data_IF_114964944992
#
_entry.id   IF_114964944992
#
_cell.length_a   1.000
_cell.length_b   1.000
_cell.length_c   1.000
_cell.angle_alpha   90.00
_cell.angle_beta   90.00
_cell.angle_gamma   90.00
#
_symmetry.space_group_name_H-M   'P 1'
#
loop_
_entity.id
_entity.type
_entity.pdbx_description
1 polymer ?
#
# COMPACT_ATOMS: atom_id res chain seq x y z
N UNK A 1 6.45 -7.86 -3.57
CA UNK A 1 6.34 -8.08 -4.95
C UNK A 1 5.37 -7.15 -5.49
N UNK A 2 5.36 -6.78 -6.81
CA UNK A 2 4.26 -6.06 -7.48
C UNK A 2 4.16 -6.18 -8.82
N UNK A 3 3.13 -5.93 -9.69
CA UNK A 3 2.85 -5.55 -11.00
C UNK A 3 1.92 -5.13 -11.53
N UNK A 4 1.66 -4.22 -12.60
CA UNK A 4 1.21 -4.05 -12.84
C UNK A 4 0.10 -3.14 -12.01
N UNK A 5 0.68 -2.59 -10.98
CA UNK A 5 0.14 -1.37 -9.62
C UNK A 5 -0.73 -2.67 -8.70
N UNK A 6 -0.54 -3.59 -8.84
CA UNK A 6 -0.80 -4.80 -7.87
C UNK A 6 -0.25 -5.23 -7.42
N UNK A 7 -0.24 -5.44 -5.53
CA UNK A 7 0.95 -5.80 -4.84
C UNK A 7 0.41 -7.20 -4.47
N UNK A 8 1.58 -7.97 -4.23
CA UNK A 8 1.23 -9.46 -3.87
C UNK A 8 2.24 -9.58 -2.26
N UNK A 9 1.38 -10.02 -1.51
CA UNK A 9 1.66 -10.54 0.26
C UNK A 9 2.24 -11.99 0.01
N UNK A 10 3.20 -12.56 0.44
CA UNK A 10 3.98 -13.81 0.15
C UNK A 10 4.39 -14.16 1.88
N UNK A 11 4.08 -15.78 2.15
CA UNK A 11 4.57 -15.93 3.53
C UNK A 11 5.08 -17.25 2.83
N UNK A 12 6.22 -18.23 3.83
CA UNK A 12 6.58 -19.55 3.92
C UNK A 12 5.80 -20.27 4.67
N UNK A 13 4.97 -21.52 3.84
CA UNK A 13 4.55 -22.47 4.19
C UNK A 13 5.43 -23.16 4.97
N UNK A 14 5.96 -23.36 6.15
CA UNK A 14 7.00 -24.67 6.61
C UNK A 14 6.18 -26.16 6.63
N UNK A 15 5.35 -26.80 6.81
CA UNK A 15 4.68 -27.97 6.92
C UNK A 15 4.41 -28.02 5.82
N UNK A 16 4.14 -27.76 4.45
CA UNK A 16 3.55 -27.50 3.02
C UNK A 16 4.53 -27.30 2.41
N UNK A 17 6.27 -26.96 2.50
CA UNK A 17 7.25 -26.58 1.67
C UNK A 17 7.25 -26.19 0.44
N UNK A 18 6.47 -24.43 0.38
CA UNK A 18 5.95 -24.15 -0.57
C UNK A 18 5.69 -22.46 0.09
N UNK A 19 5.99 -21.81 -0.92
CA UNK A 19 5.98 -19.92 -0.69
C UNK A 19 4.22 -20.05 -1.25
N UNK A 20 3.44 -19.18 -0.42
CA UNK A 20 2.24 -18.90 -1.34
C UNK A 20 1.96 -17.43 -1.19
N UNK A 21 1.57 -17.04 -1.62
CA UNK A 21 0.97 -15.19 -1.53
C UNK A 21 -0.49 -15.03 -1.68
N UNK A 22 -1.17 -14.30 -1.42
CA UNK A 22 -2.14 -13.50 -1.92
C UNK A 22 -1.94 -12.07 -2.62
N UNK A 23 -2.56 -11.38 -3.52
CA UNK A 23 -2.77 -10.48 -3.94
C UNK A 23 -3.62 -9.38 -3.31
N UNK A 24 -2.88 -7.95 -3.27
CA UNK A 24 -3.54 -7.42 -2.11
C UNK A 24 -4.40 -6.05 -2.73
N UNK A 25 -5.14 -5.45 -1.92
CA UNK A 25 -5.69 -4.36 -2.55
C UNK A 25 -7.62 -4.01 -3.16
N UNK A 26 -7.36 -5.64 -3.45
CA UNK A 26 -8.76 -6.15 -4.37
C UNK A 26 -9.72 -6.55 -3.56
N UNK A 27 -10.74 -6.74 -3.85
CA UNK A 27 -12.01 -7.31 -3.66
C UNK A 27 -12.14 -9.00 -3.36
N UNK A 28 -11.96 -9.39 -4.69
CA UNK A 28 -11.79 -10.89 -4.81
C UNK A 28 -10.27 -11.33 -4.30
N UNK A 29 -10.67 -12.74 -3.86
CA UNK A 29 -9.71 -13.35 -3.34
C UNK A 29 -8.68 -13.89 -4.39
N UNK A 30 -7.26 -13.62 -4.91
CA UNK A 30 -6.76 -14.17 -5.80
C UNK A 30 -5.64 -14.79 -4.86
N UNK A 31 -5.45 -15.95 -4.75
CA UNK A 31 -3.83 -16.41 -4.50
C UNK A 31 -2.99 -17.11 -5.49
N UNK A 32 -1.74 -17.35 -5.17
CA UNK A 32 -1.26 -18.03 -5.81
C UNK A 32 0.22 -18.42 -4.91
N UNK A 33 0.80 -19.75 -5.64
CA UNK A 33 2.02 -20.33 -4.28
C UNK A 33 3.00 -20.28 -5.77
N UNK A 34 4.30 -20.96 -5.24
CA UNK A 34 5.25 -21.79 -6.11
C UNK A 34 6.47 -22.24 -4.91
N UNK A 35 7.42 -22.93 -5.45
CA UNK A 35 8.40 -23.66 -4.75
C UNK A 35 9.71 -22.70 -4.22
N UNK A 36 9.82 -22.07 -5.32
CA UNK A 36 10.84 -20.97 -5.46
C UNK A 36 10.24 -19.55 -5.42
N UNK A 37 11.32 -18.52 -5.27
CA UNK A 37 10.86 -16.94 -5.36
C UNK A 37 10.89 -17.05 -6.55
N UNK A 38 11.38 -17.05 -7.85
CA UNK A 38 11.23 -17.15 -9.11
C UNK A 38 9.56 -17.99 -9.70
N UNK A 39 9.34 -18.95 -8.77
CA UNK A 39 8.11 -19.67 -9.62
C UNK A 39 7.22 -18.70 -8.80
N UNK A 40 7.17 -18.22 -7.20
CA UNK A 40 6.37 -17.71 -6.89
C UNK A 40 6.07 -16.47 -7.61
N UNK A 41 7.22 -15.39 -7.59
CA UNK A 41 6.64 -14.06 -8.91
C UNK A 41 6.50 -14.41 -10.30
N UNK A 42 6.48 -15.96 -10.38
CA UNK A 42 6.05 -15.81 -12.13
C UNK A 42 4.24 -16.23 -11.87
N UNK A 43 4.36 -16.97 -10.89
CA UNK A 43 2.48 -16.99 -10.60
C UNK A 43 1.90 -15.98 -9.86
N UNK A 44 2.90 -15.17 -9.85
CA UNK A 44 1.81 -13.49 -9.01
C UNK A 44 1.43 -13.04 -10.07
N UNK A 45 2.68 -12.58 -11.28
CA UNK A 45 2.09 -12.06 -12.28
C UNK A 45 1.03 -13.11 -13.05
N UNK A 46 1.02 -14.24 -13.54
CA UNK A 46 0.21 -14.67 -13.94
C UNK A 46 -1.38 -14.76 -13.00
N UNK A 47 -1.56 -14.70 -12.05
CA UNK A 47 -3.00 -14.37 -11.59
C UNK A 47 -3.25 -13.45 -11.38
N UNK A 48 -2.52 -11.93 -11.47
CA UNK A 48 -2.76 -11.30 -11.95
C UNK A 48 -3.01 -11.16 -13.39
N UNK A 49 -2.81 -11.36 -14.01
CA UNK A 49 -3.05 -10.99 -15.88
C UNK A 49 -4.52 -12.04 -15.81
N UNK A 50 -4.52 -13.13 -14.87
CA UNK A 50 -5.95 -14.19 -14.86
C UNK A 50 -6.79 -13.01 -14.73
N UNK A 51 -6.43 -12.39 -13.45
CA UNK A 51 -7.49 -11.63 -12.84
C UNK A 51 -8.21 -10.99 -13.71
N UNK A 52 -7.31 -9.37 -14.42
CA UNK A 52 -7.67 -8.43 -15.19
C UNK A 52 -8.44 -9.43 -16.62
N UNK A 53 -8.19 -10.51 -16.97
CA UNK A 53 -8.40 -11.01 -18.04
C UNK A 53 -9.99 -11.45 -17.61
N UNK A 54 -10.49 -12.19 -16.66
CA UNK A 54 -11.53 -12.58 -15.57
C UNK A 54 -12.32 -11.61 -15.97
N UNK A 55 -11.82 -10.37 -15.18
CA UNK A 55 -12.72 -9.20 -15.37
C UNK A 55 -13.11 -8.77 -16.97
N UNK A 56 -12.28 -8.82 -17.51
CA UNK A 56 -12.63 -8.10 -18.95
C UNK A 56 -13.98 -8.90 -19.27
N UNK A 57 -13.65 -10.26 -19.16
CA UNK A 57 -14.37 -11.56 -19.35
C UNK A 57 -15.70 -11.09 -19.03
N UNK A 58 -16.24 -10.80 -18.07
CA UNK A 58 -17.07 -10.57 -17.56
C UNK A 58 -18.09 -9.18 -17.74
N UNK A 59 -17.23 -7.92 -18.47
CA UNK A 59 -17.47 -6.87 -18.54
C UNK A 59 -17.50 -5.90 -17.59
N UNK A 60 -16.19 -6.47 -16.10
CA UNK A 60 -16.35 -6.03 -15.09
C UNK A 60 -15.20 -4.74 -14.87
N UNK A 61 -15.06 -3.52 -14.68
CA UNK A 61 -13.74 -3.29 -14.50
C UNK A 61 -13.44 -3.91 -12.97
N UNK A 62 -11.71 -3.68 -12.86
CA UNK A 62 -10.97 -4.84 -12.02
C UNK A 62 -10.89 -3.37 -11.27
N UNK A 63 -11.00 -4.14 -9.62
CA UNK A 63 -10.79 -2.72 -8.68
C UNK A 63 -9.02 -2.90 -8.97
N UNK A 64 -9.30 -1.47 -8.51
CA UNK A 64 -7.97 -0.30 -8.66
C UNK A 64 -7.34 -0.72 -7.75
N UNK A 65 -6.22 -1.00 -7.69
CA UNK A 65 -4.98 -1.11 -6.57
C UNK A 65 -5.17 -0.44 -5.46
N UNK A 66 -5.53 1.12 -5.84
CA UNK A 66 -5.80 2.09 -4.89
C UNK A 66 -5.83 3.18 -5.47
N UNK A 67 -6.73 4.02 -5.03
CA UNK A 67 -7.24 4.89 -5.99
C UNK A 67 -7.18 6.84 -5.12
N UNK A 68 -6.32 6.33 -4.38
CA UNK A 68 -5.72 7.42 -3.06
C UNK A 68 -7.02 7.82 -2.49
N UNK A 69 -8.08 7.38 -2.01
CA UNK A 69 -9.11 8.38 -1.41
C UNK A 69 -9.32 6.96 -0.73
N UNK A 70 -9.76 7.11 0.45
CA UNK A 70 -10.39 5.88 1.79
C UNK A 70 -11.27 7.12 2.73
N UNK A 71 -11.53 6.23 3.68
CA UNK A 71 -12.23 6.64 5.27
C UNK A 71 -11.42 5.90 6.15
N UNK A 72 -11.50 6.94 7.27
CA UNK A 72 -10.80 6.78 8.35
C UNK A 72 -11.71 7.23 9.56
N UNK A 73 -11.45 6.47 10.26
CA UNK A 73 -12.59 6.77 11.56
C UNK A 73 -11.37 6.98 12.85
N UNK A 74 -11.59 8.36 13.68
CA UNK A 74 -10.63 9.03 14.00
C UNK A 74 -11.41 9.00 15.64
N UNK A 75 -10.61 9.08 16.81
CA UNK A 75 -11.04 9.44 17.86
C UNK A 75 -12.04 10.93 17.95
N UNK A 76 -13.11 11.63 18.22
CA UNK A 76 -13.38 12.91 18.01
C UNK A 76 -11.97 13.91 18.34
N UNK A 77 -11.44 13.42 19.44
CA UNK A 77 -10.36 14.67 19.74
C UNK A 77 -9.57 15.06 19.07
N UNK A 78 -8.97 13.60 18.23
CA UNK A 78 -7.66 13.79 17.27
C UNK A 78 -8.14 14.29 16.13
N UNK A 79 -9.51 14.32 15.75
CA UNK A 79 -10.01 14.68 14.70
C UNK A 79 -10.12 16.28 14.50
N UNK A 80 -10.57 16.74 16.29
CA UNK A 80 -10.52 18.19 16.39
C UNK A 80 -8.82 18.58 16.50
N UNK A 81 -7.94 17.85 17.04
CA UNK A 81 -6.78 18.32 17.08
C UNK A 81 -6.26 18.78 15.40
N UNK A 82 -6.65 17.58 14.37
CA UNK A 82 -5.84 17.81 13.42
C UNK A 82 -6.65 18.90 12.89
N UNK A 83 -7.72 19.20 12.47
CA UNK A 83 -8.41 20.21 12.47
C UNK A 83 -7.89 21.74 12.80
N UNK A 84 -7.88 21.76 13.77
CA UNK A 84 -7.47 23.01 14.38
C UNK A 84 -5.78 23.12 13.86
N UNK A 85 -5.24 22.12 13.86
CA UNK A 85 -3.82 22.32 13.10
C UNK A 85 -3.60 22.73 11.54
N UNK A 86 -4.82 22.09 11.28
CA UNK A 86 -4.80 22.68 9.41
C UNK A 86 -5.13 24.25 9.28
N UNK A 87 -6.19 24.76 10.21
CA UNK A 87 -6.67 25.87 10.55
C UNK A 87 -5.33 26.48 10.79
N UNK A 88 -4.44 26.64 11.98
CA UNK A 88 -3.02 26.91 12.32
C UNK A 88 -2.75 27.26 11.26
N UNK A 89 -1.94 26.34 10.78
CA UNK A 89 -0.86 26.48 9.53
C UNK A 89 -1.71 27.02 8.25
N UNK A 90 -2.95 27.27 8.40
CA UNK A 90 -3.60 27.56 6.67
C UNK A 90 -3.39 26.48 5.72
N UNK A 91 -3.39 25.47 5.97
CA UNK A 91 -3.94 24.24 4.87
C UNK A 91 -4.84 23.50 5.18
N UNK A 92 -5.01 22.50 4.60
CA UNK A 92 -6.19 21.23 4.60
C UNK A 92 -5.86 20.76 5.38
N UNK A 93 -7.23 19.96 5.94
CA UNK A 93 -7.35 18.64 7.00
C UNK A 93 -6.66 17.79 6.29
N UNK A 94 -6.74 17.85 4.84
CA UNK A 94 -6.20 16.79 3.98
C UNK A 94 -4.82 16.61 3.78
N UNK A 95 -4.37 17.76 3.95
CA UNK A 95 -2.81 17.92 3.48
C UNK A 95 -2.35 17.62 4.87
N UNK A 96 -2.65 18.12 6.18
CA UNK A 96 -2.13 17.63 7.47
C UNK A 96 -2.10 16.28 7.47
N UNK A 97 -3.05 15.58 7.28
CA UNK A 97 -3.01 13.59 7.06
C UNK A 97 -1.97 13.55 6.31
N UNK A 98 -2.16 13.77 5.16
CA UNK A 98 -1.44 13.17 4.02
C UNK A 98 0.24 13.63 4.48
N UNK A 99 0.50 14.35 4.82
CA UNK A 99 1.84 14.73 5.70
C UNK A 99 1.99 14.11 6.52
N UNK A 100 1.40 14.24 7.57
CA UNK A 100 1.67 13.12 8.87
C UNK A 100 1.79 11.50 8.00
N UNK A 101 1.28 11.23 7.26
CA UNK A 101 1.33 9.55 6.58
C UNK A 101 2.61 9.54 5.90
N UNK A 102 2.98 10.43 5.32
CA UNK A 102 4.25 10.83 4.70
C UNK A 102 5.49 10.21 6.04
N UNK A 103 5.16 11.16 6.87
CA UNK A 103 6.45 11.05 8.00
C UNK A 103 6.12 10.14 8.19
N UNK A 104 5.40 9.38 9.02
CA UNK A 104 4.82 7.80 9.66
C UNK A 104 5.81 7.12 8.54
N UNK A 105 5.04 6.54 7.46
CA UNK A 105 5.32 5.93 6.33
C UNK A 105 6.59 5.61 5.50
N UNK A 106 7.43 6.98 5.81
CA UNK A 106 8.56 6.64 5.10
C UNK A 106 9.63 5.89 5.82
N UNK A 107 9.67 5.95 7.06
CA UNK A 107 10.42 5.41 7.41
C UNK A 107 10.45 3.86 7.62
N UNK A 108 9.12 3.48 7.57
CA UNK A 108 8.65 1.54 7.62
C UNK A 108 8.86 1.41 6.36
N UNK A 109 8.36 1.99 5.28
CA UNK A 109 8.60 1.77 4.23
C UNK A 109 9.78 1.61 2.92
N UNK A 110 10.84 1.75 3.75
CA UNK A 110 11.37 2.45 2.87
C UNK A 110 12.63 1.48 2.11
N UNK A 111 12.52 0.57 2.08
CA UNK A 111 13.00 -0.87 1.55
C UNK A 111 12.18 -1.17 0.46
N UNK A 112 10.80 -0.80 0.71
CA UNK A 112 9.59 -1.78 0.16
C UNK A 112 9.81 -1.12 -1.77
N UNK A 113 9.37 0.50 -1.38
CA UNK A 113 9.31 0.35 -2.90
C UNK A 113 10.13 1.03 -3.93
N UNK A 114 11.15 1.91 -3.06
CA UNK A 114 12.42 2.01 -3.58
C UNK A 114 12.21 3.66 -4.70
N UNK A 115 10.78 4.07 -4.85
CA UNK A 115 10.34 4.77 -5.44
C UNK A 115 11.10 6.32 -5.40
N UNK A 116 12.08 6.93 -6.02
CA UNK A 116 12.93 7.90 -5.93
C UNK A 116 12.67 8.92 -5.51
N UNK A 117 11.26 9.48 -6.54
CA UNK A 117 11.05 10.91 -6.09
C UNK A 117 10.16 11.06 -4.35
N UNK A 118 9.76 10.00 -4.27
CA UNK A 118 8.88 10.44 -3.01
C UNK A 118 9.88 10.40 -2.06
N UNK A 119 10.92 9.48 -1.80
CA UNK A 119 11.84 9.34 -1.01
C UNK A 119 12.67 10.76 -0.93
N UNK A 120 12.91 11.29 -2.19
CA UNK A 120 13.60 12.80 -1.83
C UNK A 120 12.71 13.89 -0.86
N UNK A 121 11.54 14.23 -1.30
CA UNK A 121 10.90 14.67 -0.63
C UNK A 121 10.76 14.23 1.05
N UNK A 122 10.77 13.39 1.45
CA UNK A 122 10.47 12.26 2.95
C UNK A 122 12.22 12.89 3.76
N UNK A 123 13.05 12.93 2.94
CA UNK A 123 14.40 13.27 3.61
C UNK A 123 14.00 14.29 5.05
N UNK A 124 13.27 15.00 4.30
CA UNK A 124 13.02 16.23 5.33
C UNK A 124 12.03 15.79 6.24
N UNK A 125 10.60 15.00 5.68
CA UNK A 125 10.09 14.51 6.30
C UNK A 125 10.59 13.58 7.97
N UNK A 126 11.99 12.83 7.02
CA UNK A 126 11.83 11.74 8.08
C UNK A 126 12.56 12.43 9.78
N UNK A 127 13.54 13.38 9.19
CA UNK A 127 14.25 14.27 10.26
C UNK A 127 13.13 14.60 11.52
N UNK A 128 11.81 15.04 11.33
CA UNK A 128 10.84 15.60 11.84
C UNK A 128 10.43 14.08 12.53
N UNK A 129 9.78 13.28 11.88
CA UNK A 129 9.06 12.02 12.66
C UNK A 129 9.99 11.39 13.58
N UNK A 130 11.62 11.34 13.25
CA UNK A 130 11.96 10.56 14.75
C UNK A 130 12.30 12.07 15.86
N UNK A 131 12.12 13.22 15.80
CA UNK A 131 11.65 13.81 16.41
C UNK A 131 10.09 13.64 17.32
N UNK A 132 9.28 13.29 16.70
CA UNK A 132 8.03 13.08 17.14
C UNK A 132 7.47 11.42 17.83
N UNK A 133 8.41 10.94 17.75
CA UNK A 133 8.35 9.59 18.07
C UNK A 133 9.44 10.02 19.20
#
# INVERSE_FOLDING_TARGET
MRYKGYLGKAEFDGEAGILHGEVLGIRDVVTFQGKSVRELNQAFRDSVDDYLAFCQKRGESPDKPYSGQFVVRLDPALHRQASIAAETMGSSLNSVVTESLVKSLSGRLAGFSGRGKTVRRDSAIRRKRRAAQ
#
